data_IF_616909217607
#
_entry.id   IF_616909217607
#
_cell.length_a   1.000
_cell.length_b   1.000
_cell.length_c   1.000
_cell.angle_alpha   90.00
_cell.angle_beta   90.00
_cell.angle_gamma   90.00
#
_symmetry.space_group_name_H-M   'P 1'
#
loop_
_entity.id
_entity.type
_entity.pdbx_description
1 polymer ?
#
# COMPACT_ATOMS: atom_id res chain seq x y z
N UNK A 1 -21.24 11.71 15.83
CA UNK A 1 -20.36 12.43 15.02
C UNK A 1 -19.89 11.04 14.07
N UNK A 2 -18.83 11.40 12.78
CA UNK A 2 -18.81 9.65 11.91
C UNK A 2 -17.38 9.66 13.12
N UNK A 3 -16.72 8.39 12.99
CA UNK A 3 -15.86 8.63 13.96
C UNK A 3 -14.52 8.64 12.95
N UNK A 4 -13.24 9.55 12.62
CA UNK A 4 -12.27 9.72 11.97
C UNK A 4 -11.21 8.42 11.47
N UNK A 5 -11.23 7.90 12.74
CA UNK A 5 -11.05 6.28 12.57
C UNK A 5 -11.65 5.42 11.22
N UNK A 6 -13.03 5.59 11.68
CA UNK A 6 -13.41 4.56 10.57
C UNK A 6 -14.77 5.46 9.93
N UNK A 7 -14.77 5.20 8.97
CA UNK A 7 -15.72 5.66 7.93
C UNK A 7 -16.83 4.57 7.58
N UNK A 8 -17.00 3.14 7.88
CA UNK A 8 -17.98 2.73 7.85
C UNK A 8 -17.45 1.07 8.78
N UNK A 9 -18.37 0.36 9.39
CA UNK A 9 -18.26 -1.03 9.58
C UNK A 9 -19.27 -2.12 8.36
N UNK A 10 -18.81 -2.52 7.90
CA UNK A 10 -19.61 -3.72 7.43
C UNK A 10 -19.80 -5.37 7.70
N UNK A 11 -20.97 -5.84 7.77
CA UNK A 11 -21.41 -6.68 7.89
C UNK A 11 -21.41 -7.43 6.82
N UNK A 12 -20.48 -8.68 5.80
CA UNK A 12 -20.64 -8.98 4.49
C UNK A 12 -21.29 -10.85 4.81
N UNK A 13 -22.43 -11.06 4.57
CA UNK A 13 -22.74 -12.76 3.94
C UNK A 13 -22.87 -12.99 2.74
N UNK A 14 -22.86 -14.76 2.64
CA UNK A 14 -23.03 -15.48 1.66
C UNK A 14 -24.45 -15.92 1.53
N UNK A 15 -25.29 -15.66 0.97
CA UNK A 15 -26.48 -15.81 0.87
C UNK A 15 -26.93 -17.12 -0.56
N UNK A 16 -27.48 -17.89 -0.42
CA UNK A 16 -27.50 -19.32 -1.07
C UNK A 16 -28.42 -18.49 -2.44
N UNK A 17 -29.60 -17.89 -2.55
CA UNK A 17 -30.26 -17.40 -3.81
C UNK A 17 -29.21 -16.37 -4.26
N UNK A 18 -29.00 -15.37 -3.93
CA UNK A 18 -28.63 -13.92 -4.29
C UNK A 18 -26.80 -13.91 -4.57
N UNK A 19 -26.20 -14.84 -3.61
CA UNK A 19 -24.89 -14.83 -3.43
C UNK A 19 -23.87 -13.96 -2.38
N UNK A 20 -23.11 -12.83 -2.74
CA UNK A 20 -22.34 -11.92 -1.22
C UNK A 20 -23.82 -10.81 -1.24
N UNK A 21 -23.34 -10.26 -0.38
CA UNK A 21 -24.86 -9.53 0.02
C UNK A 21 -23.98 -8.58 1.76
N UNK A 22 -24.25 -7.31 1.65
CA UNK A 22 -24.24 -6.52 2.87
C UNK A 22 -25.46 -7.15 3.90
N UNK A 23 -25.29 -7.70 4.83
CA UNK A 23 -26.40 -7.69 6.11
C UNK A 23 -26.37 -6.71 7.02
N UNK A 24 -25.41 -5.87 6.87
CA UNK A 24 -25.43 -4.73 8.00
C UNK A 24 -23.97 -3.78 7.89
N UNK A 25 -24.43 -2.38 8.06
CA UNK A 25 -23.85 -1.41 7.84
C UNK A 25 -23.53 -0.56 8.93
N UNK A 26 -22.86 0.24 9.39
CA UNK A 26 -22.97 1.23 10.37
C UNK A 26 -21.93 2.71 10.34
N UNK A 27 -22.31 3.58 9.85
CA UNK A 27 -23.78 4.31 10.36
C UNK A 27 -24.72 3.83 9.41
N UNK A 28 -25.58 3.59 9.35
CA UNK A 28 -26.44 3.73 8.47
C UNK A 28 -26.46 4.42 7.01
N UNK A 29 -26.72 4.08 5.94
CA UNK A 29 -26.84 4.41 4.39
C UNK A 29 -25.51 5.50 4.40
N UNK A 30 -24.00 4.44 5.07
CA UNK A 30 -22.77 5.26 4.91
C UNK A 30 -22.56 5.06 3.53
N UNK A 31 -22.40 4.05 2.68
CA UNK A 31 -22.35 3.60 1.61
C UNK A 31 -23.50 3.52 0.62
N UNK A 32 -23.33 3.59 -1.02
CA UNK A 32 -24.47 3.44 -1.85
C UNK A 32 -24.82 2.48 -2.00
N UNK A 33 -25.56 1.92 -2.98
CA UNK A 33 -25.91 0.72 -3.33
C UNK A 33 -24.67 -0.13 -4.03
N UNK A 34 -24.10 1.23 -5.39
CA UNK A 34 -23.02 0.50 -5.59
C UNK A 34 -21.92 0.01 -5.23
N UNK A 35 -21.31 0.81 -3.96
CA UNK A 35 -20.52 0.76 -3.38
C UNK A 35 -20.49 -0.58 -2.44
N UNK A 36 -22.05 -0.73 -2.21
CA UNK A 36 -22.79 -1.93 -1.39
C UNK A 36 -22.25 -3.14 -2.29
N UNK A 37 -22.57 -3.09 -3.67
CA UNK A 37 -22.27 -4.70 -4.44
C UNK A 37 -20.85 -4.55 -4.72
N UNK A 38 -19.93 -3.86 -4.59
CA UNK A 38 -18.32 -3.48 -4.71
C UNK A 38 -17.91 -4.39 -3.80
N UNK A 39 -18.03 -3.78 -2.41
CA UNK A 39 -18.11 -4.23 -0.81
C UNK A 39 -18.31 -5.84 -0.49
N UNK A 40 -19.17 -6.19 -1.44
CA UNK A 40 -19.62 -7.61 -1.27
C UNK A 40 -19.23 -8.54 -1.72
N UNK A 41 -18.67 -8.28 -2.92
CA UNK A 41 -17.69 -9.07 -3.68
C UNK A 41 -16.28 -9.04 -3.63
N UNK A 42 -15.59 -7.95 -2.87
CA UNK A 42 -14.50 -7.92 -2.52
C UNK A 42 -13.90 -8.24 -1.05
N UNK A 43 -15.54 -8.70 -0.29
CA UNK A 43 -15.26 -8.69 0.92
C UNK A 43 -14.84 -10.49 1.28
N UNK A 44 -15.11 -11.22 -0.03
CA UNK A 44 -14.88 -12.69 -0.56
C UNK A 44 -13.47 -13.24 -1.01
N UNK A 45 -12.40 -14.08 -0.89
CA UNK A 45 -11.52 -14.46 -2.04
C UNK A 45 -12.07 -15.21 -2.83
N UNK A 46 -11.63 -14.28 -4.29
CA UNK A 46 -12.06 -15.19 -5.37
C UNK A 46 -11.87 -16.81 -5.55
N UNK A 47 -10.61 -16.99 -5.18
CA UNK A 47 -10.23 -18.36 -5.06
C UNK A 47 -10.24 -19.59 -4.22
N UNK A 48 -10.39 -20.35 -4.44
CA UNK A 48 -11.02 -21.65 -3.27
C UNK A 48 -9.55 -22.18 -2.65
N UNK A 49 -8.80 -21.53 -2.85
CA UNK A 49 -7.40 -21.58 -1.65
C UNK A 49 -7.53 -21.77 -0.44
N UNK A 50 -8.70 -21.36 -0.01
CA UNK A 50 -8.95 -20.94 1.30
C UNK A 50 -10.58 -21.98 1.43
N UNK A 51 -11.06 -22.56 0.35
CA UNK A 51 -12.84 -23.28 0.27
C UNK A 51 -12.26 -24.08 0.98
N UNK A 52 -11.63 -25.08 1.39
CA UNK A 52 -11.40 -26.56 2.46
C UNK A 52 -11.17 -26.34 3.74
N UNK A 53 -10.46 -25.09 4.61
CA UNK A 53 -10.54 -25.00 5.32
C UNK A 53 -10.92 -24.12 6.71
N UNK A 54 -11.73 -24.00 7.83
CA UNK A 54 -12.26 -23.62 8.76
C UNK A 54 -11.22 -22.76 8.92
N UNK A 55 -11.53 -21.15 9.54
CA UNK A 55 -10.67 -20.05 9.75
C UNK A 55 -11.23 -19.10 9.27
N UNK A 56 -10.35 -17.84 9.42
CA UNK A 56 -10.42 -16.92 9.10
C UNK A 56 -9.30 -16.33 8.48
N UNK A 57 -9.21 -15.34 7.30
CA UNK A 57 -8.41 -14.55 6.15
C UNK A 57 -8.46 -13.19 6.46
N UNK A 58 -7.61 -12.32 7.03
CA UNK A 58 -7.37 -10.71 6.84
C UNK A 58 -6.97 -10.19 5.51
N UNK A 59 -7.07 -9.40 4.67
CA UNK A 59 -6.48 -8.75 3.34
C UNK A 59 -6.68 -7.05 3.67
N UNK A 60 -6.53 -6.31 2.78
CA UNK A 60 -7.02 -4.79 2.45
C UNK A 60 -7.58 -5.53 0.99
N UNK A 61 -8.41 -4.61 0.57
CA UNK A 61 -8.76 -3.61 -0.69
C UNK A 61 -9.19 -1.95 -0.91
N UNK A 62 -9.00 -1.96 -2.24
CA UNK A 62 -9.68 -0.50 -2.40
C UNK A 62 -11.07 -0.42 -2.61
N UNK A 63 -12.14 0.88 -2.52
CA UNK A 63 -13.21 0.68 -2.49
C UNK A 63 -13.16 2.01 -3.59
N UNK A 64 -13.83 2.46 -4.75
CA UNK A 64 -13.96 3.89 -4.93
C UNK A 64 -15.24 4.18 -4.25
N UNK A 65 -14.89 5.50 -3.52
CA UNK A 65 -15.96 6.10 -3.12
C UNK A 65 -16.88 7.16 -4.38
N UNK A 66 -18.41 7.60 -3.76
CA UNK A 66 -19.11 8.72 -4.89
C UNK A 66 -18.64 10.15 -3.90
N UNK A 67 -18.11 10.82 -4.95
CA UNK A 67 -17.93 12.47 -4.80
C UNK A 67 -16.95 12.98 -4.53
N UNK A 68 -15.79 12.04 -5.94
CA UNK A 68 -14.94 12.64 -6.84
C UNK A 68 -14.29 11.58 -8.18
N UNK A 69 -13.44 12.23 -8.79
CA UNK A 69 -12.54 11.03 -9.55
C UNK A 69 -11.18 10.91 -9.00
N UNK A 70 -11.25 9.44 -8.84
CA UNK A 70 -10.31 8.90 -8.00
C UNK A 70 -10.35 8.75 -6.51
N UNK A 71 -11.64 9.26 -5.90
CA UNK A 71 -11.54 8.90 -4.14
C UNK A 71 -11.59 7.71 -3.82
N UNK A 72 -11.28 6.84 -3.22
CA UNK A 72 -11.01 5.82 -2.46
C UNK A 72 -10.84 5.84 -1.16
N UNK A 73 -11.88 4.75 -0.41
CA UNK A 73 -11.40 3.86 0.98
C UNK A 73 -10.43 2.63 0.70
N UNK A 74 -9.58 2.45 1.81
CA UNK A 74 -9.11 1.03 2.32
C UNK A 74 -10.16 0.86 3.05
N UNK A 75 -10.51 -0.70 2.64
CA UNK A 75 -11.55 -1.64 3.12
C UNK A 75 -10.89 -3.08 3.52
N UNK A 76 -10.50 -3.06 4.95
CA UNK A 76 -9.72 -3.69 5.72
C UNK A 76 -11.08 -5.34 6.05
N UNK A 77 -10.54 -6.14 5.22
CA UNK A 77 -11.13 -7.33 5.18
C UNK A 77 -10.69 -8.53 6.52
N UNK A 78 -11.86 -8.72 7.24
CA UNK A 78 -11.38 -10.39 7.54
C UNK A 78 -13.12 -11.85 7.32
N UNK A 79 -12.53 -11.87 6.34
CA UNK A 79 -13.25 -12.69 5.93
C UNK A 79 -13.31 -14.17 7.12
N UNK A 80 -14.40 -14.93 7.05
CA UNK A 80 -14.27 -16.14 8.22
C UNK A 80 -15.34 -17.29 7.42
N UNK A 81 -14.83 -18.44 7.30
CA UNK A 81 -15.51 -19.55 6.94
C UNK A 81 -15.53 -20.83 8.01
N UNK A 82 -17.11 -21.52 8.59
CA UNK A 82 -16.74 -22.73 9.24
C UNK A 82 -17.73 -23.45 8.70
N UNK A 83 -17.26 -25.07 8.66
CA UNK A 83 -18.56 -25.75 8.64
C UNK A 83 -19.41 -25.77 9.08
N UNK A 84 -21.05 -25.80 8.48
CA UNK A 84 -22.31 -25.80 9.06
C UNK A 84 -23.11 -26.88 8.56
N UNK A 85 -23.67 -28.14 9.21
CA UNK A 85 -23.91 -29.12 8.50
C UNK A 85 -25.65 -28.91 7.96
N UNK A 86 -25.66 -27.89 8.14
CA UNK A 86 -27.60 -27.34 8.08
C UNK A 86 -27.41 -26.47 6.84
N UNK A 87 -25.96 -26.18 6.96
CA UNK A 87 -26.05 -24.97 5.21
C UNK A 87 -25.96 -26.32 4.55
N UNK A 88 -26.26 -25.94 3.15
CA UNK A 88 -26.44 -27.13 1.83
C UNK A 88 -25.12 -27.13 1.28
N UNK A 89 -24.45 -26.18 1.63
CA UNK A 89 -22.94 -25.91 1.12
C UNK A 89 -21.68 -26.81 1.88
N UNK A 90 -22.27 -26.74 3.01
CA UNK A 90 -21.78 -27.58 3.88
C UNK A 90 -20.88 -26.37 4.88
N UNK A 91 -20.97 -25.31 4.89
CA UNK A 91 -20.04 -24.21 5.04
C UNK A 91 -20.89 -22.89 5.45
N UNK A 92 -21.14 -22.15 6.42
CA UNK A 92 -21.62 -20.91 6.26
C UNK A 92 -20.14 -19.94 6.18
N UNK A 93 -20.13 -18.80 5.52
CA UNK A 93 -19.07 -17.90 4.91
C UNK A 93 -20.20 -16.04 5.35
N UNK A 94 -19.15 -15.39 6.16
CA UNK A 94 -18.75 -14.01 6.68
C UNK A 94 -17.99 -13.12 6.06
N UNK A 95 -18.29 -12.11 6.51
CA UNK A 95 -16.74 -10.92 6.40
C UNK A 95 -17.45 -9.92 6.70
N UNK A 96 -16.36 -9.50 8.01
CA UNK A 96 -16.23 -7.57 8.42
C UNK A 96 -15.27 -7.13 7.85
N UNK A 97 -16.15 -5.92 7.38
CA UNK A 97 -15.34 -4.87 6.22
C UNK A 97 -14.93 -3.43 7.12
N UNK A 98 -13.98 -3.12 7.79
CA UNK A 98 -13.82 -1.44 8.38
C UNK A 98 -13.06 -0.64 7.12
N UNK A 99 -13.95 0.14 6.66
CA UNK A 99 -13.71 1.16 5.82
C UNK A 99 -12.77 2.27 6.47
N UNK A 100 -12.04 2.86 5.88
CA UNK A 100 -11.43 4.30 6.41
C UNK A 100 -10.43 4.82 5.48
N UNK A 101 -9.74 5.75 5.56
CA UNK A 101 -8.78 6.47 4.99
C UNK A 101 -7.33 6.32 5.64
N UNK A 102 -7.51 5.97 6.78
CA UNK A 102 -6.17 5.91 7.14
C UNK A 102 -5.43 4.56 6.57
N UNK A 103 -4.36 4.74 6.76
CA UNK A 103 -3.21 3.55 6.08
C UNK A 103 -2.42 2.78 7.24
N UNK A 104 -3.29 2.31 7.97
CA UNK A 104 -2.80 2.17 9.54
C UNK A 104 -2.88 0.52 9.40
N UNK A 105 -2.16 -0.25 8.70
CA UNK A 105 -2.28 -2.08 8.38
C UNK A 105 -2.50 -2.47 9.83
N UNK A 106 -1.63 -2.86 10.39
CA UNK A 106 -1.48 -3.43 11.44
C UNK A 106 -2.57 -3.38 12.54
N UNK A 107 -2.67 -1.93 12.56
CA UNK A 107 -3.92 -1.41 13.76
C UNK A 107 -5.12 -1.42 13.11
N UNK A 108 -5.61 -1.78 12.38
CA UNK A 108 -6.59 -2.25 11.36
C UNK A 108 -6.93 -3.75 11.36
N UNK A 109 -5.75 -4.54 11.43
CA UNK A 109 -5.67 -6.21 11.34
C UNK A 109 -5.89 -5.85 12.58
N UNK A 110 -5.64 -5.60 13.83
CA UNK A 110 -4.88 -6.27 15.28
C UNK A 110 -6.60 -5.57 16.08
N UNK A 111 -7.50 -4.12 15.28
CA UNK A 111 -8.62 -4.50 15.48
C UNK A 111 -9.39 -5.00 15.30
N UNK A 112 -9.70 -5.94 13.66
CA UNK A 112 -10.48 -6.91 13.39
C UNK A 112 -10.11 -7.87 14.06
N UNK A 113 -9.22 -8.69 14.57
CA UNK A 113 -8.69 -9.94 15.45
C UNK A 113 -9.60 -8.97 16.86
N UNK A 114 -9.31 -8.51 17.21
CA UNK A 114 -10.37 -8.42 18.69
C UNK A 114 -11.75 -8.06 18.90
N UNK A 115 -12.35 -7.67 17.06
CA UNK A 115 -13.94 -7.79 17.07
C UNK A 115 -14.17 -9.11 17.04
N UNK A 116 -12.87 -9.58 16.07
CA UNK A 116 -13.73 -11.41 15.78
C UNK A 116 -14.01 -12.14 17.08
N UNK A 117 -12.68 -11.96 18.10
CA UNK A 117 -12.50 -12.77 19.26
C UNK A 117 -14.09 -12.58 20.23
N UNK A 118 -14.10 -10.97 20.30
CA UNK A 118 -15.67 -11.03 20.94
C UNK A 118 -16.45 -11.53 20.61
N UNK A 119 -16.86 -11.35 18.96
CA UNK A 119 -18.00 -12.11 18.53
C UNK A 119 -18.29 -13.28 18.77
N UNK A 120 -17.22 -14.36 18.92
CA UNK A 120 -17.33 -15.79 19.41
C UNK A 120 -18.32 -15.78 20.70
N UNK A 121 -18.46 -14.49 21.69
CA UNK A 121 -18.97 -14.81 22.94
C UNK A 121 -19.81 -14.39 22.68
N UNK A 122 -20.70 -14.16 21.15
CA UNK A 122 -22.23 -13.54 21.35
C UNK A 122 -22.69 -12.97 20.06
N UNK A 123 -23.70 -12.31 20.00
CA UNK A 123 -24.64 -11.94 18.81
C UNK A 123 -23.75 -11.06 18.22
N UNK A 124 -22.76 -11.37 16.80
CA UNK A 124 -22.45 -10.91 15.12
C UNK A 124 -22.85 -9.64 15.48
N UNK A 125 -23.59 -8.87 15.02
CA UNK A 125 -24.38 -7.89 15.03
C UNK A 125 -24.44 -6.72 16.36
N UNK A 126 -24.46 -6.96 17.47
CA UNK A 126 -24.80 -6.29 18.60
C UNK A 126 -23.17 -5.98 18.70
N UNK A 127 -22.27 -7.14 18.76
CA UNK A 127 -20.74 -7.16 18.82
C UNK A 127 -20.15 -5.60 18.13
N UNK A 128 -20.48 -6.08 16.79
CA UNK A 128 -20.24 -4.75 15.69
C UNK A 128 -20.69 -3.60 16.23
N UNK A 129 -22.30 -2.99 16.34
CA UNK A 129 -22.47 -2.09 16.88
C UNK A 129 -21.97 -1.34 18.05
N UNK A 130 -21.70 -2.26 19.11
CA UNK A 130 -21.13 -1.72 20.70
C UNK A 130 -19.32 -1.43 20.54
N UNK A 131 -18.90 -2.52 19.22
CA UNK A 131 -17.55 -2.11 18.79
C UNK A 131 -17.39 -0.47 18.39
N UNK A 132 -18.43 0.06 16.76
CA UNK A 132 -18.68 0.80 16.65
C UNK A 132 -18.59 2.09 17.01
N UNK A 133 -19.88 1.86 18.69
CA UNK A 133 -19.97 2.76 19.56
C UNK A 133 -18.95 3.58 20.27
N UNK A 134 -17.88 2.36 21.01
CA UNK A 134 -16.44 2.72 21.06
C UNK A 134 -15.32 3.38 20.48
N UNK A 135 -15.65 3.04 19.08
CA UNK A 135 -14.57 3.92 18.43
C UNK A 135 -15.07 4.94 18.22
N UNK A 136 -15.91 5.30 18.20
CA UNK A 136 -17.09 6.85 17.54
C UNK A 136 -16.43 7.56 18.68
N UNK A 137 -16.09 6.71 19.92
CA UNK A 137 -16.05 7.89 21.30
C UNK A 137 -14.36 8.23 21.16
N UNK A 138 -13.44 7.73 20.07
CA UNK A 138 -12.27 7.59 20.51
C UNK A 138 -11.71 9.26 20.22
N UNK A 139 -10.59 9.82 20.41
CA UNK A 139 -10.33 10.96 20.49
C UNK A 139 -9.75 11.09 18.78
N UNK A 140 -10.25 11.99 17.99
CA UNK A 140 -9.50 12.15 16.47
C UNK A 140 -8.34 12.12 16.53
N UNK A 141 -7.65 11.12 15.33
CA UNK A 141 -6.51 10.70 14.91
C UNK A 141 -5.83 11.66 14.35
N UNK A 142 -4.64 12.37 15.55
CA UNK A 142 -3.72 12.87 15.38
C UNK A 142 -2.19 12.41 15.04
N UNK A 143 -1.89 13.02 13.72
CA UNK A 143 -0.39 13.02 13.80
C UNK A 143 0.71 13.49 14.20
N UNK A 144 1.77 11.87 14.80
CA UNK A 144 2.67 12.10 16.00
C UNK A 144 2.32 12.01 16.97
N UNK A 145 0.90 11.56 17.14
CA UNK A 145 0.71 10.94 19.29
C UNK A 145 0.21 9.87 19.13
N UNK A 146 0.63 9.40 20.26
CA UNK A 146 0.83 7.99 20.75
C UNK A 146 -1.01 8.18 21.27
N UNK A 147 -1.64 7.05 20.85
CA UNK A 147 -3.22 6.42 20.83
C UNK A 147 -3.56 5.76 21.85
N UNK A 148 -4.12 5.49 23.23
CA UNK A 148 -4.29 4.58 24.13
C UNK A 148 -5.40 4.27 23.83
N UNK A 149 -6.25 3.36 22.78
CA UNK A 149 -7.49 3.36 22.55
C UNK A 149 -8.03 2.31 23.53
N UNK A 150 -9.68 2.28 24.01
CA UNK A 150 -10.05 0.93 24.66
C UNK A 150 -10.54 0.39 23.93
N UNK A 151 -10.93 -0.71 23.39
CA UNK A 151 -11.91 -1.44 22.92
C UNK A 151 -12.55 -2.83 23.44
N UNK A 152 -13.75 -3.28 23.39
CA UNK A 152 -14.28 -4.03 24.74
C UNK A 152 -13.53 -3.92 26.02
N UNK A 153 -12.52 -5.04 26.22
CA UNK A 153 -11.64 -5.27 27.73
C UNK A 153 -10.22 -4.91 27.39
N UNK A 154 -9.72 -4.38 25.92
CA UNK A 154 -8.12 -4.21 25.53
C UNK A 154 -8.09 -3.16 25.47
N UNK A 155 -6.62 -2.76 25.84
CA UNK A 155 -6.33 -1.68 25.26
C UNK A 155 -5.13 -1.92 24.20
N UNK A 156 -5.30 -1.20 22.96
CA UNK A 156 -4.65 -1.09 22.07
C UNK A 156 -3.67 0.44 21.68
N UNK A 157 -2.33 0.06 21.86
CA UNK A 157 -1.18 1.91 21.65
C UNK A 157 -1.56 1.98 19.88
N UNK A 158 -1.69 2.77 19.71
CA UNK A 158 -1.10 3.22 18.22
C UNK A 158 -0.78 4.45 17.75
N UNK A 159 0.34 4.33 17.50
CA UNK A 159 0.72 5.94 16.41
C UNK A 159 0.30 6.14 15.57
N UNK A 160 -0.16 7.68 15.33
CA UNK A 160 -0.58 8.13 13.50
C UNK A 160 0.66 8.23 13.32
N UNK A 161 1.27 7.80 12.23
CA UNK A 161 2.05 8.34 11.49
C UNK A 161 2.41 10.21 10.55
N UNK A 162 3.57 10.57 10.76
CA UNK A 162 4.15 12.25 10.56
C UNK A 162 2.97 12.23 9.12
N UNK A 163 3.36 11.22 8.09
CA UNK A 163 3.21 11.45 6.62
C UNK A 163 1.64 12.41 6.45
N UNK A 164 0.72 11.40 7.49
CA UNK A 164 -0.77 11.76 7.17
C UNK A 164 -1.16 13.37 7.11
N UNK A 165 0.32 13.95 7.89
CA UNK A 165 0.31 15.31 8.14
C UNK A 165 -0.23 15.97 6.93
N UNK A 166 0.25 15.61 5.31
CA UNK A 166 0.22 16.43 4.29
C UNK A 166 -1.00 16.41 3.47
N UNK A 167 -1.97 16.08 4.32
CA UNK A 167 -3.37 15.64 3.68
C UNK A 167 -4.27 16.82 3.38
N UNK A 168 -4.23 17.68 4.72
CA UNK A 168 -4.88 19.29 4.98
C UNK A 168 -4.20 20.30 5.65
N UNK A 169 -3.03 21.18 5.40
CA UNK A 169 -2.98 21.93 6.30
C UNK A 169 -2.98 23.05 5.49
N UNK A 170 -3.59 24.47 5.39
CA UNK A 170 -3.79 25.43 5.33
C UNK A 170 -2.09 26.37 5.71
N UNK A 171 -1.41 26.86 4.75
CA UNK A 171 -0.21 27.87 5.11
C UNK A 171 -0.44 28.55 6.63
N UNK A 172 0.50 27.89 7.75
CA UNK A 172 0.60 28.53 9.26
C UNK A 172 0.92 27.71 10.11
N UNK A 173 1.83 26.69 10.02
CA UNK A 173 2.26 25.87 10.45
C UNK A 173 3.96 25.76 10.82
N UNK A 174 4.33 26.95 10.26
CA UNK A 174 5.93 27.46 10.54
C UNK A 174 6.40 27.79 11.93
N UNK A 175 5.47 28.03 12.78
CA UNK A 175 5.89 29.07 14.10
C UNK A 175 5.81 27.94 15.53
N UNK A 176 5.51 27.20 15.41
CA UNK A 176 5.35 25.78 16.49
C UNK A 176 6.64 24.81 16.40
N UNK A 177 7.57 24.84 15.67
CA UNK A 177 8.74 23.49 15.83
C UNK A 177 9.64 23.96 16.24
N UNK A 178 10.16 25.13 16.55
CA UNK A 178 11.57 26.26 17.38
C UNK A 178 10.96 25.26 19.10
N UNK A 179 9.64 25.38 19.85
CA UNK A 179 9.64 25.26 20.89
C UNK A 179 10.05 23.75 21.33
N UNK A 180 9.72 22.65 20.43
CA UNK A 180 9.66 21.35 20.73
C UNK A 180 11.27 21.17 20.77
N UNK A 181 12.14 21.91 20.11
CA UNK A 181 13.69 21.32 19.93
C UNK A 181 14.39 21.61 20.93
N UNK A 182 13.75 22.13 21.94
CA UNK A 182 14.62 22.62 23.73
C UNK A 182 14.74 21.34 24.61
N UNK A 183 13.80 20.05 24.63
CA UNK A 183 13.61 18.74 25.08
C UNK A 183 14.30 17.30 24.73
N UNK A 184 15.08 17.63 23.55
CA UNK A 184 15.43 15.84 22.82
C UNK A 184 16.95 16.03 23.19
N UNK A 185 16.82 14.52 24.08
CA UNK A 185 17.89 13.63 24.15
C UNK A 185 18.73 13.21 23.00
N UNK A 186 19.76 12.88 23.07
CA UNK A 186 20.39 11.94 21.92
C UNK A 186 19.63 11.36 21.75
N UNK A 187 18.97 10.11 21.86
CA UNK A 187 18.34 8.90 22.11
C UNK A 187 17.15 9.11 20.71
N UNK A 188 16.83 10.34 21.61
CA UNK A 188 14.86 11.06 21.10
C UNK A 188 15.38 11.11 19.71
N UNK A 189 16.67 11.97 19.57
CA UNK A 189 16.83 13.01 18.09
C UNK A 189 17.21 11.66 17.15
N UNK A 190 17.95 10.53 17.58
CA UNK A 190 17.96 9.02 16.37
C UNK A 190 16.27 8.69 16.37
N UNK A 191 15.60 8.56 17.66
CA UNK A 191 14.11 8.32 17.47
C UNK A 191 13.24 9.38 16.62
N UNK A 192 13.50 10.32 16.77
CA UNK A 192 12.85 11.55 15.86
C UNK A 192 12.99 11.42 14.50
N UNK A 193 14.50 11.16 13.92
CA UNK A 193 15.09 11.24 12.49
C UNK A 193 14.43 9.65 11.67
N UNK A 194 14.60 8.38 12.63
CA UNK A 194 13.52 7.63 12.07
C UNK A 194 11.99 7.77 11.46
N UNK A 195 11.62 8.52 13.10
CA UNK A 195 9.92 8.37 12.71
C UNK A 195 9.59 9.95 11.83
N UNK A 196 10.18 10.83 11.54
CA UNK A 196 9.94 12.18 10.82
C UNK A 196 9.30 11.82 9.51
N UNK A 197 10.27 10.80 8.59
CA UNK A 197 10.16 10.57 7.34
C UNK A 197 9.21 8.66 6.96
N UNK A 198 8.62 8.54 7.96
CA UNK A 198 7.98 6.82 7.51
C UNK A 198 7.46 6.79 6.25
N UNK A 199 7.40 6.23 5.37
CA UNK A 199 6.72 6.31 4.56
C UNK A 199 5.42 5.96 4.53
N UNK A 200 4.53 5.73 2.95
CA UNK A 200 3.36 4.91 3.30
C UNK A 200 3.61 3.44 3.33
N UNK A 201 2.54 2.48 4.40
CA UNK A 201 2.06 1.21 4.34
C UNK A 201 3.88 0.56 5.07
N UNK A 202 4.93 1.11 5.59
CA UNK A 202 5.80 0.85 6.81
C UNK A 202 5.63 -0.91 7.32
N UNK A 203 4.70 -0.54 7.82
CA UNK A 203 4.17 -1.86 8.91
C UNK A 203 4.32 -3.44 7.61
N UNK A 204 4.45 -2.91 6.34
CA UNK A 204 3.49 -4.27 5.53
C UNK A 204 5.36 -5.15 5.35
N UNK A 205 5.15 -6.31 5.78
CA UNK A 205 6.24 -7.18 5.79
C UNK A 205 6.31 -7.73 4.51
N UNK A 206 7.65 -6.80 3.36
CA UNK A 206 7.23 -7.43 2.08
C UNK A 206 8.48 -8.86 2.36
N UNK A 207 9.24 -8.81 3.30
CA UNK A 207 10.25 -9.74 3.20
C UNK A 207 9.58 -11.12 3.41
N UNK A 208 8.35 -11.13 4.66
CA UNK A 208 7.58 -12.49 4.42
C UNK A 208 6.68 -12.81 3.42
N UNK A 209 6.01 -11.67 2.79
CA UNK A 209 5.02 -11.73 2.50
C UNK A 209 5.93 -12.06 0.68
N UNK A 210 6.65 -11.69 -0.43
CA UNK A 210 7.77 -12.21 -0.98
C UNK A 210 7.91 -13.59 -1.25
N UNK A 211 7.90 -14.43 -2.48
CA UNK A 211 8.54 -15.67 -2.02
C UNK A 211 10.27 -15.01 -2.15
N UNK A 212 11.28 -15.98 -1.48
CA UNK A 212 12.58 -15.67 -0.81
C UNK A 212 13.05 -15.78 -2.76
N UNK A 213 12.89 -16.36 -3.66
CA UNK A 213 13.13 -16.36 -5.15
C UNK A 213 13.02 -14.72 -5.52
N UNK A 214 12.10 -13.98 -4.82
CA UNK A 214 11.49 -12.85 -5.55
C UNK A 214 12.68 -11.46 -4.81
N UNK A 215 13.31 -11.78 -3.48
CA UNK A 215 14.22 -10.87 -2.69
C UNK A 215 15.12 -9.96 -3.91
N UNK A 216 15.66 -11.18 -4.56
CA UNK A 216 16.88 -10.93 -5.43
C UNK A 216 16.61 -9.60 -6.50
N UNK A 217 15.15 -9.20 -7.02
CA UNK A 217 14.28 -8.10 -7.94
C UNK A 217 13.83 -6.91 -7.06
N UNK A 218 14.77 -7.00 -5.99
CA UNK A 218 13.79 -5.78 -4.99
C UNK A 218 14.44 -4.12 -5.27
N UNK A 219 15.26 -4.59 -6.27
CA UNK A 219 16.06 -3.20 -7.30
C UNK A 219 15.09 -2.97 -8.45
N UNK A 220 14.63 -3.71 -9.01
CA UNK A 220 13.76 -3.63 -9.98
C UNK A 220 12.34 -3.30 -9.73
N UNK A 221 11.95 -3.88 -8.51
CA UNK A 221 10.84 -3.99 -8.05
C UNK A 221 10.58 -2.29 -7.31
N UNK A 222 11.53 -2.09 -6.64
CA UNK A 222 11.41 -0.39 -6.31
C UNK A 222 11.38 0.66 -7.40
N UNK A 223 12.32 -0.03 -9.16
CA UNK A 223 11.97 1.00 -9.92
C UNK A 223 10.68 1.34 -10.67
N UNK A 224 9.90 0.06 -10.22
CA UNK A 224 8.62 0.12 -11.00
C UNK A 224 8.03 1.09 -9.85
N UNK A 225 7.66 1.04 -9.12
CA UNK A 225 7.25 2.02 -7.79
C UNK A 225 7.31 3.28 -7.99
N UNK A 226 8.75 3.80 -8.11
CA UNK A 226 9.19 4.34 -8.32
C UNK A 226 8.77 5.55 -9.53
N UNK A 227 9.29 5.09 -10.82
CA UNK A 227 8.51 5.27 -12.12
C UNK A 227 7.17 5.15 -12.13
N UNK A 228 6.25 4.68 -11.34
CA UNK A 228 4.81 4.51 -11.29
C UNK A 228 4.51 3.82 -12.56
N UNK A 229 5.31 2.44 -13.12
CA UNK A 229 5.10 1.33 -14.07
C UNK A 229 4.04 0.60 -13.84
N UNK A 230 3.08 0.39 -14.68
CA UNK A 230 1.67 -0.40 -14.33
C UNK A 230 2.41 -2.17 -14.13
N UNK A 231 2.44 -2.82 -13.24
CA UNK A 231 2.33 -4.12 -12.93
C UNK A 231 1.23 -4.50 -11.93
N UNK A 232 1.29 -6.68 -12.62
CA UNK A 232 0.17 -7.03 -11.94
C UNK A 232 0.69 -8.38 -11.27
N UNK A 233 0.45 -8.32 -9.48
CA UNK A 233 0.84 -9.55 -8.90
C UNK A 233 0.08 -10.52 -9.04
N UNK A 234 0.10 -11.85 -8.92
CA UNK A 234 -0.38 -12.94 -8.86
C UNK A 234 -0.09 -13.60 -7.58
N UNK A 235 -1.19 -14.18 -6.71
CA UNK A 235 -0.43 -14.58 -5.17
C UNK A 235 -1.73 -15.63 -5.03
N UNK A 236 -1.22 -16.69 -3.78
CA UNK A 236 -1.57 -17.60 -3.58
C UNK A 236 -2.72 -17.34 -2.83
N UNK A 237 -3.14 -16.05 -1.84
CA UNK A 237 -3.82 -15.50 -0.82
C UNK A 237 -4.33 -14.01 -1.13
N UNK A 238 -5.84 -13.70 -0.52
CA UNK A 238 -5.51 -11.94 -0.70
C UNK A 238 -4.76 -11.55 0.28
N UNK A 239 -4.41 -12.16 1.63
CA UNK A 239 -3.50 -11.61 2.31
C UNK A 239 -2.41 -11.30 1.70
N UNK A 240 -1.86 -12.33 1.52
CA UNK A 240 -0.44 -12.19 0.85
C UNK A 240 -0.45 -11.26 -0.46
N UNK A 241 -1.38 -11.11 -1.12
CA UNK A 241 -1.25 -10.15 -2.43
C UNK A 241 -1.18 -9.17 -1.66
N UNK A 242 -2.33 -8.49 -0.96
CA UNK A 242 -2.03 -7.10 -0.62
C UNK A 242 -0.88 -6.89 0.21
N UNK A 243 -0.25 -7.59 1.16
CA UNK A 243 0.84 -7.50 1.70
C UNK A 243 2.13 -6.81 1.04
N UNK A 244 1.78 -7.78 -0.28
CA UNK A 244 3.06 -7.25 -1.51
C UNK A 244 2.98 -5.83 -2.02
N UNK A 245 1.44 -5.73 -2.66
CA UNK A 245 1.06 -4.60 -3.34
C UNK A 245 1.82 -3.17 -2.04
N UNK A 246 1.24 -3.50 -0.87
CA UNK A 246 1.29 -2.55 -0.26
C UNK A 246 2.73 -2.46 0.60
N UNK A 247 3.81 -3.48 0.75
CA UNK A 247 4.84 -3.56 0.81
C UNK A 247 6.02 -2.92 0.02
N UNK A 248 5.48 -3.21 -1.48
CA UNK A 248 5.98 -2.81 -2.60
C UNK A 248 6.03 -0.89 -2.32
N UNK A 249 4.77 -0.82 -2.33
CA UNK A 249 4.75 0.85 -2.19
C UNK A 249 5.81 1.80 -1.11
N UNK A 250 5.98 0.99 -0.40
CA UNK A 250 6.70 1.06 1.12
C UNK A 250 8.06 1.80 0.90
N UNK A 251 8.42 0.78 -0.30
CA UNK A 251 9.79 0.69 -0.61
C UNK A 251 10.83 1.80 -1.04
N UNK A 252 9.55 3.14 -1.81
CA UNK A 252 10.05 4.43 -2.13
C UNK A 252 9.87 5.69 -1.09
N UNK A 253 10.06 4.69 0.14
CA UNK A 253 9.87 6.00 1.24
C UNK A 253 11.39 6.70 1.43
N UNK A 254 11.36 8.13 1.56
CA UNK A 254 10.01 9.00 2.01
C UNK A 254 9.19 9.62 1.18
N UNK A 255 9.32 9.21 0.07
CA UNK A 255 8.60 9.38 -1.37
C UNK A 255 7.27 8.57 -1.41
N UNK A 256 5.90 9.71 -1.48
CA UNK A 256 4.65 9.33 -1.67
C UNK A 256 4.00 8.53 -2.89
N UNK A 257 3.81 7.41 -2.63
CA UNK A 257 2.98 6.85 -4.50
C UNK A 257 1.86 7.17 -4.52
N UNK A 258 1.92 8.08 -5.89
CA UNK A 258 0.79 9.03 -6.69
C UNK A 258 -0.11 7.68 -8.05
N UNK A 259 0.36 6.79 -7.88
CA UNK A 259 -0.42 5.91 -8.99
C UNK A 259 -1.63 5.43 -8.59
N UNK A 260 -2.27 4.77 -9.72
CA UNK A 260 -3.62 3.75 -9.15
C UNK A 260 -2.79 2.37 -8.36
N UNK A 261 -3.43 1.86 -7.22
CA UNK A 261 -3.30 0.66 -7.00
C UNK A 261 -4.39 -0.11 -6.26
N UNK A 262 -4.15 -1.15 -6.29
CA UNK A 262 -5.35 -2.34 -6.50
C UNK A 262 -4.52 -3.56 -4.92
N UNK A 263 -5.11 -3.17 -3.86
CA UNK A 263 -3.79 -4.57 -3.32
C UNK A 263 -4.50 -5.66 -3.54
N UNK A 264 -5.63 -5.78 -3.38
CA UNK A 264 -6.39 -6.69 -3.78
C UNK A 264 -7.64 -6.37 -4.89
N UNK A 265 -7.98 -7.46 -6.18
CA UNK A 265 -8.82 -7.20 -7.23
C UNK A 265 -9.22 -8.43 -7.54
N UNK A 266 -10.47 -8.63 -7.94
CA UNK A 266 -11.05 -9.58 -8.52
C UNK A 266 -11.71 -9.34 -10.19
N UNK A 267 -12.24 -10.78 -10.66
CA UNK A 267 -13.16 -10.51 -11.57
C UNK A 267 -14.12 -9.82 -11.59
N UNK A 268 -15.26 -9.68 -10.48
CA UNK A 268 -16.27 -8.97 -10.09
C UNK A 268 -16.16 -7.50 -9.73
N UNK A 269 -14.94 -6.77 -9.37
CA UNK A 269 -14.71 -5.50 -9.69
C UNK A 269 -15.64 -5.11 -10.73
N UNK A 270 -15.80 -3.92 -10.22
CA UNK A 270 -16.70 -2.78 -11.66
C UNK A 270 -15.71 -2.72 -12.93
N UNK A 271 -14.80 -1.93 -12.40
CA UNK A 271 -13.41 -1.58 -13.21
C UNK A 271 -12.77 -2.58 -13.98
N UNK A 272 -12.83 -4.40 -13.76
CA UNK A 272 -12.14 -5.27 -15.00
C UNK A 272 -12.90 -4.78 -15.92
N UNK A 273 -14.00 -4.65 -16.67
CA UNK A 273 -14.04 -4.45 -17.91
C UNK A 273 -13.23 -3.91 -18.61
N UNK A 274 -13.90 -2.34 -17.93
CA UNK A 274 -12.62 -1.23 -18.44
C UNK A 274 -10.91 -1.43 -18.45
N UNK A 275 -10.88 -1.95 -17.28
CA UNK A 275 -8.90 -1.46 -17.53
C UNK A 275 -8.81 -3.29 -18.38
N UNK A 276 -9.64 -4.04 -18.86
CA UNK A 276 -9.12 -4.88 -19.73
C UNK A 276 -9.22 -4.26 -21.23
N UNK A 277 -10.36 -3.41 -21.57
CA UNK A 277 -10.76 -2.97 -22.71
C UNK A 277 -9.21 -1.82 -22.81
N UNK A 278 -9.09 -1.19 -21.97
CA UNK A 278 -7.68 -0.10 -22.19
C UNK A 278 -6.37 -0.79 -22.61
N UNK A 279 -6.30 -2.23 -21.83
CA UNK A 279 -5.29 -3.08 -21.75
C UNK A 279 -5.27 -2.95 -23.48
N UNK A 280 -6.33 -4.17 -24.04
CA UNK A 280 -6.69 -4.52 -25.65
C UNK A 280 -5.92 -3.13 -26.25
N UNK A 281 -6.59 -1.87 -25.92
CA UNK A 281 -6.29 -1.03 -26.93
C UNK A 281 -5.18 0.04 -26.89
N UNK A 282 -3.83 -1.02 -25.67
CA UNK A 282 -2.76 -0.10 -25.65
C UNK A 282 -2.53 1.01 -25.04
N UNK A 283 -3.98 1.51 -23.87
CA UNK A 283 -4.00 2.64 -23.12
C UNK A 283 -3.33 2.05 -21.89
N UNK A 284 -2.20 3.22 -21.29
CA UNK A 284 -1.54 3.57 -20.09
C UNK A 284 -2.50 4.26 -19.10
N UNK A 285 -2.69 3.17 -17.60
CA UNK A 285 -3.27 3.82 -16.75
C UNK A 285 -2.25 4.15 -15.39
N UNK A 286 -1.21 3.40 -15.72
CA UNK A 286 -0.30 3.41 -14.08
C UNK A 286 -1.18 3.04 -13.03
N UNK A 287 -1.49 1.84 -13.35
CA UNK A 287 -2.24 0.90 -12.20
C UNK A 287 -1.27 -0.39 -11.67
N UNK A 288 -1.25 -0.26 -10.39
CA UNK A 288 -0.77 -1.92 -10.30
C UNK A 288 -1.70 -2.16 -8.98
N UNK A 289 -1.83 -3.64 -9.51
CA UNK A 289 -3.19 -4.66 -9.53
C UNK A 289 -2.68 -6.26 -8.69
N UNK A 290 -2.92 -6.38 -7.33
CA UNK A 290 -3.08 -7.70 -7.00
C UNK A 290 -4.09 -8.40 -7.44
N UNK A 291 -4.11 -9.82 -7.98
CA UNK A 291 -4.84 -11.03 -7.69
C UNK A 291 -4.70 -12.04 -6.89
N UNK A 292 -5.86 -13.03 -6.91
CA UNK A 292 -5.18 -14.39 -6.74
C UNK A 292 -5.78 -15.51 -7.50
N UNK A 293 -6.71 -15.14 -9.04
CA UNK A 293 -6.96 -15.48 -9.93
C UNK A 293 -6.07 -16.06 -11.11
N UNK A 294 -5.89 -16.99 -11.35
CA UNK A 294 -4.47 -17.64 -12.47
C UNK A 294 -5.90 -17.19 -14.19
N UNK A 295 -6.95 -16.83 -13.95
CA UNK A 295 -7.53 -16.61 -15.20
C UNK A 295 -7.34 -15.12 -15.49
N UNK A 296 -6.64 -14.17 -14.64
CA UNK A 296 -6.14 -12.22 -15.26
C UNK A 296 -5.06 -12.77 -16.13
N UNK A 297 -4.28 -13.99 -16.32
CA UNK A 297 -3.79 -14.32 -17.31
C UNK A 297 -3.63 -14.01 -18.51
N UNK A 298 -4.95 -15.08 -18.89
CA UNK A 298 -5.69 -15.13 -20.35
C UNK A 298 -6.40 -13.75 -20.25
N UNK A 299 -7.05 -13.07 -19.09
CA UNK A 299 -7.54 -12.18 -19.82
C UNK A 299 -7.18 -10.36 -19.76
N UNK A 300 -5.97 -10.48 -19.34
CA UNK A 300 -5.00 -9.10 -19.06
C UNK A 300 -4.06 -9.80 -19.84
N UNK A 301 -3.96 -10.39 -20.85
CA UNK A 301 -3.08 -10.84 -21.97
C UNK A 301 -1.90 -9.72 -22.23
N UNK A 302 -2.39 -8.68 -22.48
CA UNK A 302 -1.34 -7.22 -22.64
C UNK A 302 -0.85 -6.44 -21.51
N UNK A 303 -1.02 -7.21 -20.25
CA UNK A 303 -0.11 -6.11 -19.18
C UNK A 303 1.10 -6.64 -19.04
N UNK A 304 1.83 -5.18 -19.00
CA UNK A 304 2.94 -5.13 -19.30
C UNK A 304 3.93 -6.12 -18.12
N UNK A 305 3.78 -6.32 -17.31
CA UNK A 305 4.81 -6.86 -15.73
C UNK A 305 4.00 -7.59 -15.26
N UNK A 306 4.19 -9.02 -14.96
CA UNK A 306 3.85 -9.58 -13.73
C UNK A 306 4.63 -10.47 -13.37
N UNK A 307 4.19 -10.12 -11.56
CA UNK A 307 4.99 -10.77 -10.94
C UNK A 307 3.91 -12.55 -10.34
N UNK A 308 4.83 -13.39 -10.02
CA UNK A 308 4.15 -14.31 -10.10
C UNK A 308 4.92 -14.46 -8.55
N UNK A 309 4.10 -14.58 -7.38
CA UNK A 309 3.90 -15.15 -6.06
C UNK A 309 3.13 -16.04 -5.56
N UNK A 310 2.26 -16.75 -6.31
CA UNK A 310 1.71 -18.41 -6.59
C UNK A 310 2.57 -19.43 -6.59
N UNK A 311 2.14 -20.37 -5.67
CA UNK A 311 2.61 -21.67 -5.68
C UNK A 311 2.84 -22.61 -7.26
N UNK A 312 1.61 -21.70 -7.92
CA UNK A 312 2.25 -22.44 -9.31
C UNK A 312 3.06 -21.96 -10.14
N UNK A 313 4.20 -20.97 -9.67
CA UNK A 313 5.27 -20.37 -10.26
C UNK A 313 6.34 -20.94 -10.60
N UNK A 314 6.60 -21.74 -11.38
CA UNK A 314 7.99 -23.27 -11.53
C UNK A 314 9.25 -22.58 -11.66
N UNK A 315 9.41 -21.30 -12.36
CA UNK A 315 11.26 -20.62 -12.34
C UNK A 315 11.12 -19.20 -12.46
N UNK A 316 10.16 -18.62 -13.54
CA UNK A 316 9.97 -17.13 -13.99
C UNK A 316 9.27 -16.43 -13.45
N UNK A 317 9.24 -15.62 -12.36
CA UNK A 317 8.69 -15.22 -11.41
C UNK A 317 8.74 -13.34 -11.66
N UNK A 318 9.25 -12.99 -12.65
CA UNK A 318 9.54 -11.82 -13.19
C UNK A 318 8.84 -11.92 -14.82
N UNK A 319 7.45 -12.08 -14.84
CA UNK A 319 7.30 -12.03 -16.47
C UNK A 319 7.57 -10.68 -16.91
N UNK A 320 8.02 -10.07 -18.38
CA UNK A 320 7.69 -8.56 -18.83
C UNK A 320 7.09 -9.27 -20.45
N UNK A 321 6.32 -8.39 -20.97
CA UNK A 321 6.36 -8.42 -22.14
C UNK A 321 6.81 -7.55 -23.16
N UNK A 322 6.91 -8.01 -24.32
CA UNK A 322 7.76 -6.84 -25.28
C UNK A 322 8.77 -6.79 -25.20
N UNK A 323 10.10 -5.90 -25.53
CA UNK A 323 11.33 -5.25 -25.12
C UNK A 323 11.19 -4.50 -23.97
N UNK A 324 10.09 -4.44 -22.93
CA UNK A 324 10.89 -4.28 -21.43
C UNK A 324 11.72 -4.48 -20.90
N UNK A 325 12.68 -3.54 -20.65
CA UNK A 325 14.04 -3.55 -20.16
C UNK A 325 14.24 -2.83 -18.75
N UNK A 326 14.63 -3.42 -17.65
CA UNK A 326 15.05 -2.72 -16.09
C UNK A 326 16.27 -1.60 -16.50
N UNK A 327 16.47 -0.49 -15.86
CA UNK A 327 17.25 -0.15 -15.21
C UNK A 327 17.99 -0.49 -14.58
N UNK A 328 17.81 -0.69 -13.20
CA UNK A 328 18.30 -1.56 -12.45
C UNK A 328 18.38 -3.14 -12.52
N UNK A 329 19.70 -3.80 -12.34
CA UNK A 329 20.14 -5.17 -11.93
C UNK A 329 19.24 -5.85 -10.66
N UNK A 330 19.44 -7.01 -10.60
CA UNK A 330 19.31 -8.04 -9.42
C UNK A 330 20.36 -7.66 -8.97
N UNK A 331 20.19 -7.64 -7.04
CA UNK A 331 21.06 -7.39 -5.91
C UNK A 331 21.00 -8.24 -5.22
N UNK A 332 22.24 -9.00 -5.24
CA UNK A 332 22.63 -10.52 -4.41
C UNK A 332 23.44 -10.05 -3.58
N UNK A 333 23.93 -8.89 -3.56
CA UNK A 333 24.46 -8.64 -1.72
C UNK A 333 23.75 -8.55 -1.18
N UNK A 334 22.27 -7.73 -0.85
CA UNK A 334 21.69 -7.43 -0.06
C UNK A 334 20.72 -8.87 0.65
N UNK A 335 20.73 -9.93 -0.03
CA UNK A 335 20.15 -10.79 -0.04
C UNK A 335 21.65 -11.29 1.20
N UNK A 336 22.61 -11.26 0.86
CA UNK A 336 23.59 -11.90 1.29
C UNK A 336 23.52 -11.33 3.02
N UNK A 337 23.62 -9.99 3.47
CA UNK A 337 23.12 -9.20 4.57
C UNK A 337 22.37 -10.02 5.38
N UNK A 338 20.96 -10.61 4.71
CA UNK A 338 20.27 -11.42 5.88
C UNK A 338 20.36 -11.81 6.40
N UNK A 339 19.63 -11.84 8.03
CA UNK A 339 20.02 -13.04 8.77
C UNK A 339 19.09 -14.17 8.24
N UNK A 340 19.75 -15.69 8.94
CA UNK A 340 19.26 -16.73 8.56
C UNK A 340 17.06 -16.82 9.52
N UNK A 341 16.55 -17.43 8.71
CA UNK A 341 14.94 -17.35 9.34
C UNK A 341 15.32 -18.11 10.45
N UNK A 342 14.67 -18.00 11.49
CA UNK A 342 14.71 -18.95 12.85
C UNK A 342 13.09 -18.78 13.45
N UNK A 343 12.28 -17.72 13.20
CA UNK A 343 10.95 -17.10 13.99
C UNK A 343 10.86 -15.61 13.02
N UNK A 344 9.42 -15.50 13.65
CA UNK A 344 9.02 -14.46 13.14
C UNK A 344 9.73 -13.09 13.51
N UNK A 345 10.13 -12.70 14.26
CA UNK A 345 11.36 -11.77 14.70
C UNK A 345 12.40 -11.65 13.65
N UNK A 346 12.83 -12.57 13.75
CA UNK A 346 14.58 -12.90 12.49
C UNK A 346 13.76 -12.21 11.03
N UNK A 347 12.20 -12.31 10.27
CA UNK A 347 11.63 -11.89 9.56
C UNK A 347 11.36 -10.43 9.36
N UNK A 348 11.14 -10.06 10.77
CA UNK A 348 10.79 -8.73 11.27
C UNK A 348 11.96 -8.20 10.69
N UNK A 349 13.05 -8.24 11.07
CA UNK A 349 14.09 -7.65 11.45
C UNK A 349 14.99 -7.67 9.75
N UNK A 350 15.13 -8.66 9.12
CA UNK A 350 14.98 -8.65 7.72
C UNK A 350 14.49 -7.37 7.01
N UNK A 351 12.91 -7.41 7.29
CA UNK A 351 11.89 -6.42 6.70
C UNK A 351 12.33 -5.08 6.94
N UNK A 352 13.18 -5.18 8.18
CA UNK A 352 13.34 -3.73 8.72
C UNK A 352 14.68 -3.16 7.64
N UNK A 353 15.57 -4.20 7.81
CA UNK A 353 16.93 -3.93 6.44
C UNK A 353 16.78 -3.67 5.69
N UNK A 354 15.72 -4.61 5.25
CA UNK A 354 14.75 -3.93 3.59
C UNK A 354 14.72 -2.75 3.69
N UNK A 355 13.66 -2.18 4.24
CA UNK A 355 12.93 -0.98 4.30
C UNK A 355 14.30 0.18 4.27
N UNK A 356 15.29 -0.19 5.66
CA UNK A 356 16.66 0.57 5.46
C UNK A 356 17.28 0.80 4.41
N UNK A 357 17.74 0.11 3.86
CA UNK A 357 18.61 -0.08 2.25
C UNK A 357 17.80 0.54 1.40
N UNK A 358 16.66 0.51 0.99
CA UNK A 358 15.53 1.26 0.15
C UNK A 358 15.30 2.53 0.62
N UNK A 359 15.34 3.01 1.77
CA UNK A 359 14.87 4.34 2.41
C UNK A 359 16.40 5.08 1.99
N UNK A 360 17.32 4.75 2.20
CA UNK A 360 18.56 5.18 2.04
C UNK A 360 18.96 5.62 0.48
N UNK A 361 18.80 4.36 -0.10
CA UNK A 361 18.56 4.77 -1.96
C UNK A 361 17.65 5.62 -2.33
N UNK A 362 16.64 5.55 -1.85
CA UNK A 362 15.08 6.43 -2.13
C UNK A 362 15.85 7.91 -1.54
N UNK A 363 16.53 7.94 -0.59
CA UNK A 363 16.91 9.28 -0.11
C UNK A 363 18.05 10.04 -1.04
N UNK A 364 18.98 9.06 -1.21
CA UNK A 364 19.87 9.28 -2.66
C UNK A 364 19.69 10.02 -4.11
N UNK A 365 18.47 9.36 -4.34
CA UNK A 365 18.00 9.61 -5.53
C UNK A 365 17.36 10.58 -5.49
N UNK A 366 16.13 10.96 -4.48
CA UNK A 366 15.69 12.44 -4.70
C UNK A 366 16.85 13.63 -4.09
N UNK A 367 17.99 13.39 -3.41
CA UNK A 367 19.25 14.20 -2.95
C UNK A 367 19.71 14.41 -4.11
N UNK A 368 19.58 13.93 -5.36
CA UNK A 368 20.55 14.65 -6.62
C UNK A 368 19.39 15.72 -7.25
N UNK A 369 17.90 15.95 -7.09
CA UNK A 369 17.43 16.84 -7.62
C UNK A 369 17.68 18.11 -6.38
N UNK A 370 17.82 17.99 -5.02
CA UNK A 370 18.03 19.14 -4.01
C UNK A 370 19.21 19.38 -4.47
N UNK A 371 20.37 18.61 -4.54
CA UNK A 371 21.82 18.89 -5.13
C UNK A 371 21.73 20.01 -6.54
N UNK A 372 21.10 19.58 -7.49
CA UNK A 372 20.75 20.36 -8.39
C UNK A 372 19.54 21.56 -8.14
N UNK A 373 18.95 21.70 -7.75
CA UNK A 373 18.44 22.80 -7.20
C UNK A 373 18.71 24.30 -6.35
N UNK A 374 20.19 23.31 -5.64
CA UNK A 374 20.57 23.79 -4.63
C UNK A 374 22.22 24.56 -5.63
N UNK A 375 22.50 24.07 -6.29
CA UNK A 375 23.27 24.83 -7.56
C UNK A 375 22.94 26.09 -8.45
N UNK A 376 21.69 26.06 -8.64
CA UNK A 376 20.85 27.00 -8.86
C UNK A 376 21.24 28.78 -8.56
N UNK A 377 21.74 29.46 -9.31
CA UNK A 377 22.32 31.30 -8.27
C UNK A 377 21.16 31.64 -7.54
N UNK A 378 19.38 31.44 -8.44
CA UNK A 378 18.25 32.11 -8.45
C UNK A 378 17.65 32.22 -7.34
N UNK A 379 17.55 32.81 -6.75
CA UNK A 379 16.06 32.98 -5.30
C UNK A 379 14.85 31.72 -5.48
N UNK A 380 14.24 31.91 -7.06
CA UNK A 380 13.47 30.86 -7.55
C UNK A 380 13.93 29.77 -8.69
N UNK A 381 14.00 28.46 -7.80
CA UNK A 381 14.81 27.28 -8.17
C UNK A 381 13.38 26.54 -9.52
N UNK A 382 13.93 26.67 -10.65
CA UNK A 382 12.98 26.27 -11.11
C UNK A 382 13.69 24.66 -12.02
N UNK A 383 13.04 23.57 -12.45
CA UNK A 383 13.03 22.74 -13.01
C UNK A 383 13.31 22.60 -14.51
N UNK A 384 14.70 21.89 -14.73
CA UNK A 384 14.69 21.92 -16.51
C UNK A 384 15.31 20.74 -16.57
N UNK A 385 14.08 19.58 -17.57
CA UNK A 385 14.82 18.79 -17.84
C UNK A 385 16.10 17.79 -18.15
N UNK A 386 16.90 18.71 -19.28
CA UNK A 386 17.88 18.52 -19.95
C UNK A 386 19.00 19.43 -19.22
N UNK A 387 19.10 20.14 -18.28
CA UNK A 387 19.83 20.58 -17.51
C UNK A 387 20.23 19.95 -16.62
N UNK A 388 19.06 19.27 -15.41
CA UNK A 388 19.03 18.14 -14.84
C UNK A 388 19.75 17.14 -15.23
N UNK A 389 19.35 16.12 -16.53
CA UNK A 389 19.60 15.07 -16.99
C UNK A 389 21.93 15.34 -17.27
N UNK A 390 22.07 16.48 -17.64
CA UNK A 390 23.15 16.66 -17.56
C UNK A 390 24.30 16.60 -16.68
N UNK A 391 23.48 17.31 -15.27
CA UNK A 391 24.28 17.58 -13.97
C UNK A 391 24.08 16.18 -13.53
N UNK A 392 23.24 14.90 -13.53
CA UNK A 392 23.19 13.69 -12.90
C UNK A 392 24.21 13.01 -13.76
N UNK A 393 24.69 13.14 -15.00
CA UNK A 393 25.85 12.57 -15.51
C UNK A 393 27.12 12.77 -14.67
N UNK A 394 27.09 14.41 -13.67
CA UNK A 394 28.07 14.55 -13.02
C UNK A 394 28.54 13.67 -11.66
N UNK A 395 27.47 13.40 -11.46
CA UNK A 395 27.05 12.68 -10.24
C UNK A 395 27.38 11.40 -9.75
N UNK A 396 28.00 11.02 -8.86
CA UNK A 396 28.16 9.82 -8.37
C UNK A 396 26.76 9.30 -6.68
N UNK A 397 26.45 8.26 -6.85
CA UNK A 397 25.63 7.93 -5.59
C UNK A 397 25.86 6.63 -5.39
N UNK A 398 25.85 5.73 -3.92
CA UNK A 398 26.09 4.84 -3.40
C UNK A 398 25.45 3.71 -4.32
N UNK A 399 24.49 3.62 -4.39
CA UNK A 399 23.66 2.55 -5.53
C UNK A 399 23.99 2.58 -7.27
N UNK A 400 25.25 2.97 -7.52
CA UNK A 400 25.80 3.20 -8.85
C UNK A 400 25.84 2.05 -9.24
N UNK A 401 26.25 0.94 -8.41
CA UNK A 401 26.90 -0.41 -9.23
C UNK A 401 25.28 -1.29 -9.55
N UNK A 402 24.10 -1.11 -9.01
CA UNK A 402 22.98 -1.63 -9.04
C UNK A 402 22.68 -1.20 -11.19
N UNK A 403 23.68 -0.29 -11.75
CA UNK A 403 23.14 -0.24 -13.30
C UNK A 403 24.43 -0.72 -13.90
N UNK A 404 24.01 -1.78 -14.97
CA UNK A 404 24.99 -2.40 -15.99
C UNK A 404 25.86 -0.89 -16.77
N UNK A 405 25.05 -0.10 -16.80
CA UNK A 405 25.46 0.97 -17.79
C UNK A 405 25.11 2.01 -17.40
N UNK A 406 25.92 3.99 -17.53
CA UNK A 406 25.50 5.10 -16.86
C UNK A 406 24.57 5.08 -17.91
N UNK A 407 24.02 5.11 -19.01
CA UNK A 407 22.86 5.27 -19.89
C UNK A 407 21.33 4.94 -19.18
N UNK A 408 21.71 3.70 -18.26
CA UNK A 408 20.08 3.18 -17.74
C UNK A 408 20.07 4.11 -16.26
N UNK A 409 20.94 4.44 -15.43
CA UNK A 409 21.42 5.79 -14.72
C UNK A 409 20.77 6.69 -15.25
N UNK A 410 20.51 6.91 -15.79
CA UNK A 410 20.02 8.06 -16.56
C UNK A 410 18.55 8.62 -17.30
N UNK A 411 18.54 7.03 -17.78
CA UNK A 411 17.08 6.72 -17.97
C UNK A 411 16.17 6.52 -17.16
N UNK A 412 16.61 5.90 -15.71
CA UNK A 412 15.93 5.70 -14.97
C UNK A 412 15.25 7.44 -14.52
N UNK A 413 16.39 8.26 -14.06
CA UNK A 413 15.62 9.80 -13.78
C UNK A 413 14.68 10.03 -14.98
N UNK A 414 15.11 9.65 -16.30
CA UNK A 414 14.03 10.47 -17.32
C UNK A 414 13.23 9.74 -17.01
N UNK A 415 12.42 8.57 -16.47
CA UNK A 415 11.45 8.15 -16.87
C UNK A 415 10.92 8.30 -15.57
N UNK A 416 11.29 8.68 -14.48
CA UNK A 416 11.20 9.19 -12.84
C UNK A 416 10.60 10.55 -13.20
N UNK A 417 11.37 11.48 -14.05
CA UNK A 417 10.87 12.65 -14.34
C UNK A 417 9.27 12.91 -14.87
N UNK A 418 9.32 11.82 -15.70
CA UNK A 418 7.60 11.38 -16.20
C UNK A 418 6.61 11.16 -15.95
N UNK A 419 6.75 10.75 -14.34
CA UNK A 419 6.00 9.69 -13.27
C UNK A 419 5.08 10.65 -12.93
N UNK A 420 3.92 10.35 -12.09
CA UNK A 420 2.86 11.07 -11.48
C UNK A 420 3.42 11.24 -9.83
N UNK A 421 4.49 10.31 -9.13
CA UNK A 421 5.36 10.40 -8.17
C UNK A 421 6.06 11.85 -7.99
N UNK A 422 6.81 11.84 -9.40
CA UNK A 422 7.64 12.91 -9.19
C UNK A 422 7.15 14.83 -10.12
N UNK A 423 5.63 14.62 -9.90
CA UNK A 423 4.67 15.61 -10.50
C UNK A 423 4.27 15.74 -8.85
N UNK A 424 3.99 14.42 -7.79
CA UNK A 424 3.90 14.95 -6.90
C UNK A 424 4.77 15.59 -5.77
N UNK A 425 6.15 14.87 -6.24
CA UNK A 425 7.40 15.34 -4.68
C UNK A 425 7.77 16.75 -5.36
N UNK A 426 7.59 17.47 -6.88
CA UNK A 426 7.30 18.64 -7.19
C UNK A 426 6.55 19.18 -6.62
N UNK A 427 5.14 19.31 -6.52
CA UNK A 427 3.75 19.84 -5.99
C UNK A 427 4.44 20.14 -4.50
N UNK A 428 4.34 18.91 -3.42
CA UNK A 428 4.66 18.49 -2.26
C UNK A 428 6.05 20.30 -1.79
N UNK A 429 7.07 20.71 -2.80
CA UNK A 429 8.11 21.62 -2.70
C UNK A 429 7.88 22.36 -3.37
N UNK A 430 6.56 23.21 -3.82
CA UNK A 430 5.71 24.01 -4.78
C UNK A 430 6.34 25.62 -4.26
N UNK A 431 6.59 25.97 -2.94
CA UNK A 431 6.60 26.99 -2.31
C UNK A 431 8.47 27.18 -2.45
N UNK A 432 8.72 26.34 -2.79
CA UNK A 432 10.44 26.26 -3.20
C UNK A 432 10.73 26.08 -4.40
N UNK A 433 10.03 25.50 -5.42
CA UNK A 433 10.00 25.35 -6.61
C UNK A 433 9.18 26.09 -7.63
N UNK A 434 9.55 26.80 -8.49
CA UNK A 434 8.48 26.82 -10.08
C UNK A 434 8.55 26.07 -11.30
N UNK A 435 7.93 25.18 -10.79
CA UNK A 435 7.98 24.07 -12.41
C UNK A 435 7.35 25.06 -13.90
N UNK A 436 8.24 24.96 -14.77
CA UNK A 436 7.33 25.48 -16.38
C UNK A 436 7.07 24.44 -16.96
N UNK A 437 5.96 24.20 -17.16
CA UNK A 437 4.82 23.47 -17.90
C UNK A 437 5.33 21.88 -17.69
N UNK A 438 4.72 21.15 -16.73
CA UNK A 438 4.42 19.92 -16.79
C UNK A 438 3.03 19.52 -17.08
N UNK A 439 2.67 19.18 -18.29
CA UNK A 439 1.40 18.63 -18.30
C UNK A 439 1.22 17.04 -19.13
#
# INVERSE_FOLDING_TARGET
MLSQWIESICLVKFDIEIGQIVEWTQPLQSITDQEEKNISMLAFPDSNAFSQNEGHLKYVFRVRRSGGKNKFSLGFALFMQRKDEDNPRGYTQKSIVILTNLPLVTFYYNLLELIYTNIKQGCLKAQLQYAYEQISNWEKPQPNKLFNLQIFNNKIAVEVPHYLKMQKVDSQMNVELQEVLEELTLTNMIQFDDLRDIGQFQEANIFAALPHAMLVHLPKLWELIVTNQQFMVIADSPYQCSEIILGMISLISPMKYSGDYRPYFTIYDKEFQQINQELENSIVRNIIIGVTNPFFLKAFKKFPIIIRCDSQAQQNRLLTQGNKEFCLQDDKQTLKMMIPIKNEETKTINNSLIKKIYRNMSLEFIGLFEMYFASQQNQVKKFDEKEFLEFTKNCKVSFQDLFETKQKFVKLYQTFIRSSNFVTYLNERKNVYIAKNII
#
